data_IF_451336446316
#
_entry.id   IF_451336446316
#
_cell.length_a   1.000
_cell.length_b   1.000
_cell.length_c   1.000
_cell.angle_alpha   90.00
_cell.angle_beta   90.00
_cell.angle_gamma   90.00
#
_symmetry.space_group_name_H-M   'P 1'
#
loop_
_entity.id
_entity.type
_entity.pdbx_description
1 polymer ?
#
# COMPACT_ATOMS: atom_id res chain seq x y z
N UNK A 1 26.04 78.77 -41.55
CA UNK A 1 26.48 78.11 -42.44
C UNK A 1 26.27 77.00 -41.15
N UNK A 2 25.44 75.85 -41.65
CA UNK A 2 25.27 75.45 -40.96
C UNK A 2 25.03 73.65 -41.87
N UNK A 3 26.51 72.95 -41.68
CA UNK A 3 26.17 71.63 -41.90
C UNK A 3 25.38 69.94 -41.93
N UNK A 4 24.53 69.59 -42.95
CA UNK A 4 23.60 68.82 -42.18
C UNK A 4 24.43 67.58 -41.80
N UNK A 5 23.82 67.00 -40.95
CA UNK A 5 24.37 65.62 -40.50
C UNK A 5 24.18 64.28 -41.26
N UNK A 6 24.82 63.35 -41.41
CA UNK A 6 24.61 62.68 -41.97
C UNK A 6 24.06 61.15 -41.26
N UNK A 7 23.31 60.63 -41.55
CA UNK A 7 22.31 59.60 -40.91
C UNK A 7 22.63 58.78 -41.44
N UNK A 8 23.29 57.44 -40.39
CA UNK A 8 23.68 56.07 -40.96
C UNK A 8 22.42 55.39 -40.73
N UNK A 9 21.41 55.00 -41.50
CA UNK A 9 20.83 53.59 -40.93
C UNK A 9 21.43 52.32 -40.80
N UNK A 10 21.04 51.96 -39.49
CA UNK A 10 21.82 50.96 -39.17
C UNK A 10 20.60 49.54 -39.33
N UNK A 11 20.47 49.07 -40.18
CA UNK A 11 20.10 47.59 -41.09
C UNK A 11 19.92 46.55 -40.02
N UNK A 12 19.02 46.28 -39.19
CA UNK A 12 18.61 45.60 -38.43
C UNK A 12 18.37 44.28 -38.74
N UNK A 13 19.41 43.22 -38.78
CA UNK A 13 19.50 41.95 -39.51
C UNK A 13 18.57 41.51 -38.41
N UNK A 14 17.44 40.96 -38.65
CA UNK A 14 16.50 40.01 -38.15
C UNK A 14 17.44 38.69 -37.97
N UNK A 15 17.79 38.17 -37.04
CA UNK A 15 18.11 36.72 -37.33
C UNK A 15 17.10 35.96 -37.12
N UNK A 16 17.10 34.92 -37.81
CA UNK A 16 15.80 33.70 -37.95
C UNK A 16 16.43 32.84 -37.00
N UNK A 17 15.31 32.59 -35.74
CA UNK A 17 16.00 31.76 -35.07
C UNK A 17 16.07 30.07 -35.35
N UNK A 18 16.64 29.49 -35.39
CA UNK A 18 17.15 27.93 -35.61
C UNK A 18 16.24 26.98 -35.13
N UNK A 19 15.30 26.66 -35.60
CA UNK A 19 13.97 25.70 -35.35
C UNK A 19 15.14 24.34 -35.34
N UNK A 20 15.16 24.34 -33.51
CA UNK A 20 15.98 23.03 -33.13
C UNK A 20 15.20 21.93 -33.55
N UNK A 21 15.48 20.84 -34.59
CA UNK A 21 15.02 19.98 -34.71
C UNK A 21 14.31 19.19 -33.60
N UNK A 22 13.06 19.23 -33.56
CA UNK A 22 12.12 18.19 -32.79
C UNK A 22 13.20 16.73 -32.97
N UNK A 23 13.49 16.37 -31.89
CA UNK A 23 14.08 14.68 -32.14
C UNK A 23 12.67 14.05 -32.07
N UNK A 24 12.58 13.06 -33.33
CA UNK A 24 10.87 12.20 -33.60
C UNK A 24 11.55 11.41 -32.67
N UNK A 25 10.72 11.40 -31.51
CA UNK A 25 10.63 10.13 -30.96
C UNK A 25 10.06 9.01 -31.22
N UNK A 26 11.15 8.11 -31.79
CA UNK A 26 10.80 6.96 -32.16
C UNK A 26 9.98 6.09 -32.06
N UNK A 27 9.43 5.61 -32.58
CA UNK A 27 8.04 5.01 -32.16
C UNK A 27 8.40 3.60 -30.94
N UNK A 28 10.00 3.00 -31.49
CA UNK A 28 10.60 2.74 -30.22
C UNK A 28 10.05 2.69 -28.26
N UNK A 29 10.55 3.94 -28.23
CA UNK A 29 10.45 4.43 -27.20
C UNK A 29 9.10 4.50 -26.69
N UNK A 30 8.28 4.94 -27.48
CA UNK A 30 6.88 4.31 -26.85
C UNK A 30 6.68 3.60 -26.98
N UNK A 31 6.78 2.31 -27.97
CA UNK A 31 6.48 0.99 -27.48
C UNK A 31 6.86 -0.13 -26.16
N UNK A 32 8.22 0.74 -26.26
CA UNK A 32 9.21 0.10 -24.62
C UNK A 32 8.50 0.88 -23.35
N UNK A 33 7.83 2.10 -23.36
CA UNK A 33 7.16 2.76 -21.93
C UNK A 33 5.77 1.88 -22.03
N UNK A 34 4.93 1.47 -23.09
CA UNK A 34 4.53 1.06 -23.13
C UNK A 34 4.24 -0.40 -22.24
N UNK A 35 5.05 -1.47 -22.94
CA UNK A 35 5.25 -2.55 -22.47
C UNK A 35 5.78 -2.64 -21.10
N UNK A 36 6.96 -1.52 -20.91
CA UNK A 36 6.83 -1.24 -19.28
C UNK A 36 5.63 -1.10 -18.06
N UNK A 37 4.80 -0.24 -18.56
CA UNK A 37 3.72 -0.05 -17.89
C UNK A 37 2.84 -0.92 -17.77
N UNK A 38 2.21 -1.82 -18.81
CA UNK A 38 1.69 -2.77 -19.11
C UNK A 38 2.27 -4.12 -18.25
N UNK A 39 3.64 -4.09 -18.08
CA UNK A 39 4.37 -5.29 -17.17
C UNK A 39 4.38 -4.86 -15.82
N UNK A 40 4.11 -3.26 -15.62
CA UNK A 40 3.82 -2.82 -13.90
C UNK A 40 2.62 -3.20 -13.58
N UNK A 41 1.45 -2.70 -14.62
CA UNK A 41 0.34 -3.81 -14.39
C UNK A 41 0.32 -5.02 -13.93
N UNK A 42 1.02 -5.80 -14.70
CA UNK A 42 1.00 -7.37 -14.52
C UNK A 42 0.95 -7.77 -13.24
N UNK A 43 2.66 -6.93 -12.64
CA UNK A 43 3.08 -7.48 -11.98
C UNK A 43 2.14 -7.00 -10.19
N UNK A 44 1.66 -5.70 -10.21
CA UNK A 44 0.66 -5.04 -9.48
C UNK A 44 -0.74 -6.42 -9.26
N UNK A 45 -1.51 -6.36 -10.47
CA UNK A 45 -2.20 -7.23 -10.08
C UNK A 45 -1.80 -8.87 -9.64
N UNK A 46 -0.88 -9.23 -10.13
CA UNK A 46 -0.23 -10.63 -9.67
C UNK A 46 -0.05 -10.17 -8.01
N UNK A 47 0.42 -9.48 -7.65
CA UNK A 47 0.94 -9.45 -6.18
C UNK A 47 -0.49 -8.95 -5.54
N UNK A 48 -1.74 -8.03 -5.76
CA UNK A 48 -2.90 -8.46 -5.16
C UNK A 48 -3.38 -9.55 -4.99
N UNK A 49 -3.38 -10.13 -6.17
CA UNK A 49 -4.05 -11.78 -5.86
C UNK A 49 -3.24 -12.85 -5.16
N UNK A 50 -1.88 -12.71 -5.09
CA UNK A 50 -1.20 -13.30 -4.07
C UNK A 50 -1.68 -13.06 -2.62
N UNK A 51 -1.81 -11.67 -2.78
CA UNK A 51 -2.05 -11.07 -0.98
C UNK A 51 -3.38 -12.01 -0.89
N UNK A 52 -4.48 -11.58 -1.69
CA UNK A 52 -6.33 -12.13 -1.58
C UNK A 52 -5.91 -13.46 -0.85
N UNK A 53 -4.99 -14.73 -1.71
CA UNK A 53 -4.89 -16.08 -1.47
C UNK A 53 -4.04 -16.26 -0.20
N UNK A 54 -3.10 -15.37 0.32
CA UNK A 54 -2.93 -15.38 1.66
C UNK A 54 -3.70 -15.07 2.99
N UNK A 55 -4.35 -14.22 2.28
CA UNK A 55 -5.35 -13.24 3.41
C UNK A 55 -6.37 -14.58 3.85
N UNK A 56 -7.04 -14.85 2.77
CA UNK A 56 -8.20 -16.43 3.38
C UNK A 56 -7.50 -17.42 3.37
N UNK A 57 -6.46 -18.12 3.35
CA UNK A 57 -5.91 -18.70 4.03
C UNK A 57 -5.15 -18.23 5.56
N UNK A 58 -4.79 -17.57 5.46
CA UNK A 58 -4.55 -16.87 7.07
C UNK A 58 -5.70 -16.73 7.77
N UNK A 59 -6.91 -16.10 7.47
CA UNK A 59 -8.24 -16.19 8.16
C UNK A 59 -8.62 -16.86 8.75
N UNK A 60 -8.54 -18.42 8.18
CA UNK A 60 -9.12 -19.60 8.53
C UNK A 60 -8.15 -19.90 9.89
N UNK A 61 -6.86 -19.70 9.39
CA UNK A 61 -5.80 -20.55 10.41
C UNK A 61 -5.91 -19.53 11.96
N UNK A 62 -6.05 -17.85 11.79
CA UNK A 62 -6.29 -17.06 12.89
C UNK A 62 -7.57 -17.51 13.76
N UNK A 63 -8.93 -17.69 12.65
CA UNK A 63 -9.97 -18.17 13.28
C UNK A 63 -9.91 -19.50 13.87
N UNK A 64 -9.38 -20.41 13.81
CA UNK A 64 -8.99 -21.90 14.74
C UNK A 64 -7.93 -21.57 15.79
N UNK A 65 -7.32 -20.63 15.50
CA UNK A 65 -5.84 -20.24 16.71
C UNK A 65 -6.86 -19.31 17.70
N UNK A 66 -7.53 -18.22 17.46
CA UNK A 66 -8.16 -17.47 18.62
C UNK A 66 -9.54 -18.24 18.82
N UNK A 67 -9.91 -19.39 18.44
CA UNK A 67 -11.30 -20.22 19.03
C UNK A 67 -12.57 -19.30 18.59
N UNK A 68 -12.31 -18.98 17.33
CA UNK A 68 -13.59 -17.44 17.00
C UNK A 68 -14.60 -18.67 16.36
N UNK A 69 -15.78 -18.18 16.42
CA UNK A 69 -17.00 -19.18 16.46
C UNK A 69 -17.21 -18.43 14.36
N UNK A 70 -17.04 -17.27 14.07
CA UNK A 70 -17.24 -16.39 13.21
C UNK A 70 -15.67 -15.81 12.65
N UNK A 71 -15.49 -15.49 11.57
CA UNK A 71 -14.60 -14.05 10.98
C UNK A 71 -15.28 -13.09 10.81
N UNK A 72 -14.70 -11.74 10.79
CA UNK A 72 -15.38 -10.82 10.59
C UNK A 72 -14.73 -10.62 9.20
N UNK A 73 -15.70 -9.29 8.59
CA UNK A 73 -15.50 -8.99 7.27
C UNK A 73 -14.07 -8.54 6.92
N UNK A 74 -13.30 -8.68 5.69
CA UNK A 74 -12.57 -8.15 5.73
C UNK A 74 -11.95 -7.58 4.63
N UNK A 75 -11.87 -5.88 4.21
CA UNK A 75 -11.64 -5.11 2.88
C UNK A 75 -9.95 -4.69 2.79
N UNK A 76 -9.77 -5.04 1.86
CA UNK A 76 -7.75 -4.80 1.51
C UNK A 76 -8.26 -3.30 0.63
N UNK A 77 -7.38 -2.82 0.85
CA UNK A 77 -7.42 -1.36 0.37
C UNK A 77 -6.35 -1.50 -0.22
N UNK A 78 -6.46 -1.25 -1.71
CA UNK A 78 -4.50 -0.67 -2.65
C UNK A 78 -4.29 0.99 -2.45
N UNK A 79 -4.53 1.26 -1.69
CA UNK A 79 -4.27 2.73 -1.75
C UNK A 79 -2.92 3.56 -1.17
N UNK A 80 -2.39 3.82 -1.94
CA UNK A 80 -0.15 4.53 -1.75
C UNK A 80 -0.58 5.61 -1.12
N UNK A 81 -1.72 6.34 -0.97
CA UNK A 81 -1.39 8.15 -0.54
C UNK A 81 -2.34 7.30 1.07
N UNK A 82 -3.24 6.83 1.24
CA UNK A 82 -3.60 6.64 2.49
C UNK A 82 -2.36 5.85 2.56
N UNK A 83 -1.57 5.22 2.63
CA UNK A 83 -0.42 4.39 3.35
C UNK A 83 0.23 5.68 4.04
N UNK A 84 0.68 6.37 3.05
CA UNK A 84 1.92 7.77 3.64
C UNK A 84 0.78 9.02 4.65
N UNK A 85 -0.31 8.87 4.37
CA UNK A 85 -0.65 9.99 5.61
C UNK A 85 -1.40 9.73 6.80
N UNK A 86 -1.80 8.24 6.61
CA UNK A 86 -2.47 7.49 7.67
C UNK A 86 -1.35 7.30 8.17
N UNK A 87 -0.56 6.86 10.11
CA UNK A 87 0.31 6.04 10.23
C UNK A 87 -0.46 4.77 10.88
N UNK A 88 -1.19 4.39 10.26
CA UNK A 88 -2.18 3.08 10.32
C UNK A 88 -2.42 2.63 9.38
N UNK A 89 -1.68 1.35 9.02
CA UNK A 89 -2.01 0.32 7.78
C UNK A 89 -3.18 -0.67 8.06
N UNK A 90 -3.97 -0.61 9.43
CA UNK A 90 -5.26 -1.29 9.31
C UNK A 90 -5.61 -0.95 10.47
N UNK A 91 -7.33 -1.68 10.56
CA UNK A 91 -8.08 -1.20 12.05
C UNK A 91 -8.96 -2.06 11.81
N UNK A 92 -9.62 -2.60 13.00
CA UNK A 92 -11.10 -3.28 13.09
C UNK A 92 -11.81 -2.20 13.83
N UNK A 93 -13.38 -2.29 12.74
CA UNK A 93 -14.11 -1.14 13.42
C UNK A 93 -15.13 -2.19 13.91
N UNK A 94 -15.52 -2.05 15.31
CA UNK A 94 -16.69 -2.60 15.91
C UNK A 94 -17.66 -2.49 15.37
N UNK A 95 -18.48 -1.48 15.01
CA UNK A 95 -19.76 -1.08 14.68
C UNK A 95 -19.89 -1.65 13.67
N UNK A 96 -19.70 -1.94 12.45
CA UNK A 96 -19.09 -2.79 11.16
C UNK A 96 -18.55 -3.78 11.14
N UNK A 97 -18.08 -4.37 12.64
CA UNK A 97 -17.18 -5.88 12.33
C UNK A 97 -16.47 -5.87 11.57
N UNK A 98 -15.58 -5.14 10.47
CA UNK A 98 -14.82 -4.82 9.54
C UNK A 98 -13.74 -4.74 9.77
N UNK A 99 -12.61 -5.74 9.65
CA UNK A 99 -11.13 -4.90 9.48
C UNK A 99 -10.76 -4.41 8.16
N UNK A 100 -9.99 -3.43 8.16
CA UNK A 100 -9.71 -2.43 6.80
C UNK A 100 -7.98 -2.77 7.28
N UNK A 101 -7.70 -3.33 5.86
CA UNK A 101 -5.87 -3.03 5.61
C UNK A 101 -5.26 -2.88 4.23
N UNK A 102 -4.67 -1.90 4.91
CA UNK A 102 -3.53 -1.54 3.39
C UNK A 102 -3.01 -2.19 2.84
N UNK A 103 -3.21 -2.85 1.53
CA UNK A 103 -1.82 -3.54 1.30
C UNK A 103 -0.85 -2.81 0.12
N UNK A 104 -0.78 -1.75 0.05
CA UNK A 104 -0.52 -0.73 -1.26
C UNK A 104 1.32 -0.64 -1.01
N UNK A 105 2.18 -1.49 -1.68
CA UNK A 105 3.54 -1.66 -1.52
C UNK A 105 4.16 -2.33 -0.49
N UNK A 106 2.83 -3.07 0.38
CA UNK A 106 3.63 -4.03 1.52
C UNK A 106 3.55 -5.51 1.09
N UNK A 107 4.79 -5.99 2.17
CA UNK A 107 4.56 -7.06 1.74
C UNK A 107 3.80 -7.90 2.43
N UNK A 108 3.21 -9.27 1.80
CA UNK A 108 2.44 -10.21 2.75
C UNK A 108 2.66 -10.32 3.52
N UNK A 109 3.40 -10.29 4.24
CA UNK A 109 3.90 -11.04 6.09
C UNK A 109 4.21 -9.92 6.94
N UNK A 110 3.48 -8.06 6.24
CA UNK A 110 3.21 -7.32 6.97
C UNK A 110 1.77 -6.99 6.73
N UNK A 111 1.48 -7.33 6.31
CA UNK A 111 -0.29 -6.77 5.98
C UNK A 111 -1.05 -8.03 6.52
N UNK A 112 -0.46 -9.77 6.80
CA UNK A 112 -1.04 -10.45 7.56
C UNK A 112 -0.70 -10.15 9.04
N UNK A 113 0.58 -9.71 9.67
CA UNK A 113 0.72 -9.38 10.82
C UNK A 113 -0.18 -8.31 11.28
N UNK A 114 -0.14 -7.07 10.22
CA UNK A 114 -1.58 -6.17 10.64
C UNK A 114 -3.15 -7.17 10.99
N UNK A 115 -3.27 -7.77 9.86
CA UNK A 115 -4.37 -8.49 10.22
C UNK A 115 -4.40 -9.29 11.18
N UNK A 116 -3.70 -10.18 11.96
CA UNK A 116 -3.42 -10.95 12.74
C UNK A 116 -3.54 -10.34 13.94
N UNK A 117 -3.04 -8.62 14.34
CA UNK A 117 -3.36 -8.07 14.97
C UNK A 117 -4.83 -7.09 14.99
N UNK A 118 -5.80 -6.87 14.59
CA UNK A 118 -6.68 -6.83 14.31
C UNK A 118 -7.83 -7.52 14.51
N UNK A 119 -7.35 -8.91 13.97
CA UNK A 119 -7.99 -10.35 14.65
C UNK A 119 -8.40 -10.48 15.97
N UNK A 120 -7.55 -10.33 16.90
CA UNK A 120 -7.58 -10.31 18.11
C UNK A 120 -8.40 -9.28 18.96
N UNK A 121 -8.33 -7.82 18.61
CA UNK A 121 -9.74 -6.75 18.23
C UNK A 121 -10.85 -7.53 18.55
N UNK A 122 -11.06 -8.21 17.13
CA UNK A 122 -12.16 -8.59 16.88
C UNK A 122 -13.02 -9.73 17.79
N UNK A 123 -11.87 -10.46 18.51
CA UNK A 123 -11.94 -11.31 19.59
C UNK A 123 -12.51 -10.94 20.76
N UNK A 124 -11.15 -9.88 21.13
CA UNK A 124 -11.92 -8.59 22.76
C UNK A 124 -12.85 -8.32 22.34
N UNK A 125 -14.06 -7.93 21.14
CA UNK A 125 -15.12 -7.11 21.41
C UNK A 125 -16.05 -8.16 20.92
N UNK A 126 -15.94 -9.41 20.56
CA UNK A 126 -16.80 -10.11 20.50
C UNK A 126 -17.14 -10.88 21.60
N UNK A 127 -15.93 -10.65 22.85
CA UNK A 127 -16.11 -11.12 24.33
C UNK A 127 -16.80 -9.81 24.80
N UNK A 128 -16.52 -9.04 24.45
CA UNK A 128 -17.42 -7.44 25.48
C UNK A 128 -16.06 -6.64 25.99
N UNK A 129 -15.07 -7.42 25.98
CA UNK A 129 -13.94 -6.67 26.82
C UNK A 129 -13.52 -5.03 26.22
N UNK A 130 -13.94 -5.05 25.07
CA UNK A 130 -14.17 -3.25 24.36
C UNK A 130 -15.09 -2.69 25.06
N UNK A 131 -15.96 -2.83 25.53
CA UNK A 131 -17.27 -2.37 25.92
C UNK A 131 -17.25 -0.76 26.47
N UNK A 132 -16.34 -1.55 27.91
CA UNK A 132 -16.22 -0.58 28.69
C UNK A 132 -14.96 0.50 28.74
N UNK A 133 -14.09 0.31 27.78
CA UNK A 133 -12.95 0.88 27.93
C UNK A 133 -12.50 2.31 26.95
N UNK A 134 -12.59 3.54 27.25
CA UNK A 134 -12.37 4.69 26.90
C UNK A 134 -11.14 4.39 25.96
N UNK A 135 -9.99 3.56 26.60
CA UNK A 135 -8.62 3.84 26.45
C UNK A 135 -8.02 2.12 25.70
N UNK A 136 -9.08 1.51 25.22
CA UNK A 136 -8.69 0.27 25.04
C UNK A 136 -7.39 -0.28 23.42
N UNK A 137 -7.77 1.51 22.81
CA UNK A 137 -6.75 1.23 21.49
C UNK A 137 -5.91 2.13 21.53
N UNK A 138 -5.04 2.57 23.07
CA UNK A 138 -4.22 3.08 23.21
C UNK A 138 -2.98 2.53 23.51
N UNK A 139 -1.33 3.00 22.70
CA UNK A 139 -0.16 2.36 23.08
C UNK A 139 0.02 1.88 24.04
N UNK A 140 0.35 0.51 24.87
CA UNK A 140 0.40 -0.02 25.85
C UNK A 140 -0.23 -0.48 26.91
N UNK A 141 -1.65 -0.23 25.96
CA UNK A 141 -3.26 -1.01 27.12
C UNK A 141 -2.59 -2.21 27.19
N UNK A 142 -3.79 -2.98 28.02
CA UNK A 142 -3.43 -4.89 27.95
C UNK A 142 -4.16 -5.18 26.96
N UNK A 143 -5.08 -4.64 25.87
CA UNK A 143 -5.66 -5.00 24.67
C UNK A 143 -4.90 -4.98 23.63
N UNK A 144 -4.03 -3.84 23.76
CA UNK A 144 -3.01 -3.66 22.64
C UNK A 144 -1.88 -4.51 23.01
N UNK A 145 -1.13 -5.05 24.12
CA UNK A 145 -0.30 -5.56 24.22
C UNK A 145 -1.04 -7.59 23.78
N UNK A 146 -1.74 -7.57 24.24
CA UNK A 146 -2.46 -8.98 24.13
C UNK A 146 -2.54 -9.20 22.36
N UNK A 147 -3.37 -7.74 21.96
CA UNK A 147 -2.93 -7.76 20.46
C UNK A 147 -1.90 -8.39 19.33
N UNK A 148 -0.62 -7.67 20.17
CA UNK A 148 0.50 -7.60 19.54
C UNK A 148 1.36 -9.26 20.18
N UNK A 149 1.07 -9.15 21.15
CA UNK A 149 1.88 -10.62 21.81
C UNK A 149 0.85 -11.98 20.74
N UNK A 150 -0.22 -11.84 20.87
CA UNK A 150 -0.73 -13.04 20.27
C UNK A 150 -0.63 -13.11 18.35
N UNK A 151 -0.42 -11.89 18.29
CA UNK A 151 -0.19 -11.88 16.69
C UNK A 151 1.02 -12.36 16.34
N UNK A 152 2.20 -12.12 17.06
CA UNK A 152 3.19 -12.68 17.03
C UNK A 152 3.99 -14.28 17.18
N UNK A 153 2.49 -14.74 17.95
CA UNK A 153 2.18 -16.27 18.28
C UNK A 153 1.66 -16.39 16.59
N UNK A 154 0.12 -16.48 16.43
CA UNK A 154 -0.04 -16.54 15.07
C UNK A 154 0.69 -16.42 13.80
N UNK A 155 1.44 -15.20 13.89
CA UNK A 155 2.21 -15.32 12.71
C UNK A 155 3.79 -16.45 12.50
N UNK A 156 4.16 -16.78 13.89
CA UNK A 156 5.23 -17.37 13.93
C UNK A 156 4.63 -18.84 14.06
N UNK A 157 3.41 -19.32 13.77
CA UNK A 157 2.91 -20.33 13.64
C UNK A 157 2.20 -20.80 12.42
N UNK A 158 1.87 -19.98 11.72
CA UNK A 158 1.52 -19.66 10.26
C UNK A 158 2.77 -20.04 9.44
N UNK A 159 3.95 -19.15 9.56
CA UNK A 159 4.63 -18.95 8.96
C UNK A 159 5.89 -20.27 8.82
N UNK A 160 5.74 -20.65 9.96
CA UNK A 160 5.67 -22.66 10.13
C UNK A 160 5.45 -23.62 8.88
N UNK A 161 4.17 -23.60 9.15
CA UNK A 161 2.97 -24.33 7.94
C UNK A 161 3.25 -23.65 6.80
N UNK A 162 3.35 -22.53 6.40
CA UNK A 162 3.51 -21.68 5.10
C UNK A 162 4.56 -20.92 5.04
N UNK A 163 5.80 -21.64 4.87
CA UNK A 163 7.21 -21.08 4.71
C UNK A 163 7.09 -19.70 3.39
N UNK A 164 6.28 -20.59 2.31
CA UNK A 164 6.09 -19.34 0.97
C UNK A 164 5.58 -18.06 1.08
N UNK A 165 5.27 -17.93 2.18
CA UNK A 165 5.02 -16.64 2.71
C UNK A 165 6.42 -15.83 2.74
N UNK A 166 6.87 -16.23 3.12
CA UNK A 166 8.50 -15.00 3.15
C UNK A 166 9.38 -15.64 1.85
N UNK A 167 8.69 -16.55 0.75
CA UNK A 167 9.51 -16.50 -0.31
C UNK A 167 9.07 -15.29 -1.97
N UNK A 168 7.78 -14.75 -1.44
CA UNK A 168 6.92 -14.11 -2.33
C UNK A 168 7.51 -13.24 -3.61
N UNK A 169 8.75 -12.51 -2.60
CA UNK A 169 9.55 -11.49 -2.84
C UNK A 169 11.41 -11.41 -3.33
N UNK A 170 11.43 -12.53 -3.45
CA UNK A 170 12.87 -12.82 -4.09
C UNK A 170 12.97 -12.88 -5.72
N UNK A 171 12.75 -11.91 -6.37
CA UNK A 171 13.03 -11.39 -7.61
C UNK A 171 13.96 -10.36 -7.31
#
# INVERSE_FOLDING_TARGET
MSQPEESHSEQDTIAIPQVHAIRQDTGHARLGNMLRFKQLMLEDIAHEQNVHRHVNDFMNHAKDHLKLESIPDVELINNKRMAQENASFGGYYPGEKVIRVNIAGRHPVDILRTLAHEMVHYRQDMNGDLDDVEMAGETGSTFENEANSEAGIMMRNYGRAKPSIYESYRE
#
